data_IF_652433990930
#
_entry.id   IF_652433990930
#
_cell.length_a   1.000
_cell.length_b   1.000
_cell.length_c   1.000
_cell.angle_alpha   90.00
_cell.angle_beta   90.00
_cell.angle_gamma   90.00
#
_symmetry.space_group_name_H-M   'P 1'
#
loop_
_entity.id
_entity.type
_entity.pdbx_description
1 polymer ?
#
# COMPACT_ATOMS: atom_id res chain seq x y z
N UNK A 1 3.02 5.03 8.30
CA UNK A 1 1.61 6.05 9.09
C UNK A 1 1.43 6.81 7.91
N UNK A 2 0.32 7.02 7.62
CA UNK A 2 -0.80 7.60 6.45
C UNK A 2 -0.09 9.14 6.40
N UNK A 3 -0.81 10.33 5.70
CA UNK A 3 -0.53 11.58 5.38
C UNK A 3 -0.90 12.22 6.31
N UNK A 4 -2.12 11.71 6.42
CA UNK A 4 -3.05 12.40 7.71
C UNK A 4 -2.88 12.10 9.21
N UNK A 5 -2.49 10.82 9.65
CA UNK A 5 -1.86 10.73 10.44
C UNK A 5 -0.56 11.63 11.17
N UNK A 6 0.02 12.27 10.11
CA UNK A 6 1.45 12.59 10.75
C UNK A 6 1.86 13.77 11.18
N UNK A 7 0.75 13.88 12.05
CA UNK A 7 0.62 15.16 12.99
C UNK A 7 1.17 14.94 14.19
N UNK A 8 2.43 16.03 14.88
CA UNK A 8 2.71 16.21 16.10
C UNK A 8 3.09 15.27 16.54
N UNK A 9 3.22 13.90 16.44
CA UNK A 9 3.37 12.82 16.82
C UNK A 9 5.08 13.02 17.44
N UNK A 10 5.35 13.00 19.16
CA UNK A 10 6.54 13.25 19.56
C UNK A 10 7.62 12.38 19.05
N UNK A 11 8.58 12.89 18.31
CA UNK A 11 10.07 12.27 17.95
C UNK A 11 10.49 11.35 18.58
N UNK A 12 10.33 11.01 19.68
CA UNK A 12 10.98 10.72 20.72
C UNK A 12 9.77 9.07 21.19
N UNK A 13 8.30 9.15 20.81
CA UNK A 13 7.59 8.04 21.28
C UNK A 13 8.21 7.05 20.87
N UNK A 14 7.91 5.48 22.08
CA UNK A 14 8.09 4.33 21.32
C UNK A 14 7.23 3.58 20.20
N UNK A 15 7.72 2.70 19.43
CA UNK A 15 6.70 2.00 18.18
C UNK A 15 4.98 1.86 19.00
N UNK A 16 4.86 1.59 19.83
CA UNK A 16 4.23 0.40 20.73
C UNK A 16 3.16 1.83 20.90
N UNK A 17 3.35 2.77 21.43
CA UNK A 17 2.71 4.31 22.47
C UNK A 17 2.12 4.77 21.11
N UNK A 18 3.04 4.79 20.28
CA UNK A 18 2.52 5.48 19.10
C UNK A 18 1.15 4.55 18.12
N UNK A 19 1.40 3.57 18.06
CA UNK A 19 0.64 2.93 17.54
C UNK A 19 -0.57 2.65 18.57
N UNK A 20 -0.75 2.80 19.72
CA UNK A 20 -1.51 2.85 20.89
C UNK A 20 -2.45 4.22 20.20
N UNK A 21 -1.54 5.34 20.48
CA UNK A 21 -1.98 6.56 20.59
C UNK A 21 -2.75 6.52 19.30
N UNK A 22 -2.64 6.31 18.22
CA UNK A 22 -2.61 6.54 16.63
C UNK A 22 -3.92 6.12 16.35
N UNK A 23 -3.71 4.56 16.36
CA UNK A 23 -4.55 3.25 15.72
C UNK A 23 -5.85 2.65 17.04
N UNK A 24 -5.24 3.23 18.22
CA UNK A 24 -6.07 2.48 19.67
C UNK A 24 -5.76 0.87 19.65
N UNK A 25 -4.98 0.79 19.00
CA UNK A 25 -3.81 -0.72 19.13
C UNK A 25 -3.41 -1.06 20.71
N UNK A 26 -3.84 -1.60 21.61
CA UNK A 26 -2.78 -2.12 22.56
C UNK A 26 -2.32 -2.50 22.42
N UNK A 27 -1.00 -3.11 23.98
CA UNK A 27 -0.11 -3.45 24.29
C UNK A 27 -0.03 -4.83 23.28
N UNK A 28 0.93 -5.14 22.22
CA UNK A 28 1.07 -6.03 21.58
C UNK A 28 0.51 -6.52 20.83
N UNK A 29 -0.30 -5.97 20.70
CA UNK A 29 -1.79 -6.52 19.24
C UNK A 29 -1.33 -5.95 18.23
N UNK A 30 -0.44 -4.85 17.75
CA UNK A 30 0.43 -4.76 16.60
C UNK A 30 0.92 -6.32 16.10
N UNK A 31 1.65 -6.90 17.19
CA UNK A 31 2.76 -8.23 16.75
C UNK A 31 1.52 -9.16 16.60
N UNK A 32 0.75 -9.14 17.54
CA UNK A 32 -0.36 -10.03 16.92
C UNK A 32 -0.98 -10.01 15.82
N UNK A 33 -1.37 -8.98 15.58
CA UNK A 33 -1.66 -9.15 14.05
C UNK A 33 -0.46 -8.75 12.47
N UNK A 34 0.35 -8.65 13.17
CA UNK A 34 1.61 -9.17 12.37
C UNK A 34 1.66 -10.84 11.78
N UNK A 35 1.73 -11.79 13.47
CA UNK A 35 1.77 -12.83 12.77
C UNK A 35 0.74 -13.74 12.23
N UNK A 36 -0.63 -13.22 13.00
CA UNK A 36 -1.96 -12.92 12.04
C UNK A 36 -1.73 -12.92 10.12
N UNK A 37 -1.16 -11.64 10.20
CA UNK A 37 -0.39 -12.00 8.53
C UNK A 37 0.04 -12.72 7.94
N UNK A 38 1.13 -13.43 9.16
CA UNK A 38 1.98 -14.05 8.41
C UNK A 38 3.43 -13.40 8.31
N UNK A 39 3.60 -12.26 8.86
CA UNK A 39 4.74 -11.05 8.89
C UNK A 39 4.84 -10.61 7.40
N UNK A 40 4.13 -10.34 6.58
CA UNK A 40 3.85 -9.84 5.54
C UNK A 40 2.93 -8.83 5.12
N UNK A 41 3.33 -7.69 4.14
CA UNK A 41 2.03 -6.67 3.64
C UNK A 41 0.57 -7.76 3.11
N UNK A 42 -0.38 -7.06 3.88
CA UNK A 42 -1.41 -7.65 3.64
C UNK A 42 -1.98 -7.31 2.26
N UNK A 43 -1.32 -6.68 1.62
CA UNK A 43 -2.29 -6.53 0.04
C UNK A 43 -1.02 -7.31 -0.83
N UNK A 44 0.52 -6.75 -1.01
CA UNK A 44 1.45 -7.11 -2.14
C UNK A 44 2.30 -8.61 -1.55
N UNK A 45 1.49 -8.94 -0.10
CA UNK A 45 2.16 -10.23 0.26
C UNK A 45 3.47 -10.53 0.22
N UNK A 46 4.46 -9.37 0.14
CA UNK A 46 5.52 -9.29 0.76
C UNK A 46 6.33 -9.05 2.42
N UNK A 47 7.72 -9.83 2.17
CA UNK A 47 7.85 -9.33 3.75
C UNK A 47 9.03 -7.91 3.63
N UNK A 48 8.99 -7.59 4.03
CA UNK A 48 10.01 -6.11 4.54
C UNK A 48 10.61 -6.16 5.80
N UNK A 49 12.01 -6.05 5.68
CA UNK A 49 13.25 -5.49 6.55
C UNK A 49 12.76 -4.67 7.85
N UNK A 50 11.56 -3.41 7.04
CA UNK A 50 11.08 -2.09 8.13
C UNK A 50 9.63 -2.96 8.29
N UNK A 51 9.40 -1.90 9.95
CA UNK A 51 7.93 -2.20 10.18
C UNK A 51 6.99 -1.91 9.14
N UNK A 52 5.89 -2.71 9.17
CA UNK A 52 4.82 -2.27 8.54
C UNK A 52 4.36 -1.38 8.79
N UNK A 53 3.23 -0.51 7.95
CA UNK A 53 1.69 0.76 8.49
C UNK A 53 1.42 0.04 8.95
N UNK A 54 0.33 0.70 9.73
CA UNK A 54 -0.85 0.14 9.94
C UNK A 54 -1.99 1.26 8.90
N UNK A 55 -2.42 0.33 8.35
CA UNK A 55 -3.41 1.02 7.63
C UNK A 55 -5.21 1.30 8.36
N UNK A 56 -5.93 2.02 7.91
CA UNK A 56 -6.94 2.18 8.36
C UNK A 56 -7.95 3.31 7.44
N UNK A 57 -9.61 3.10 7.54
CA UNK A 57 -10.29 3.95 6.84
C UNK A 57 -10.31 5.64 7.81
N UNK A 58 -10.19 6.34 6.51
CA UNK A 58 -9.92 7.68 6.52
C UNK A 58 -11.44 8.15 7.69
N UNK A 59 -12.39 7.66 7.66
CA UNK A 59 -13.79 8.21 7.78
C UNK A 59 -14.35 7.59 8.89
N UNK A 60 -14.32 6.11 8.95
CA UNK A 60 -14.29 5.40 10.35
C UNK A 60 -13.84 5.30 11.50
N UNK A 61 -11.89 5.47 10.84
CA UNK A 61 -10.98 5.34 11.90
C UNK A 61 -10.89 3.74 12.02
N UNK A 62 -11.83 2.76 10.79
CA UNK A 62 -11.64 0.86 11.30
C UNK A 62 -9.88 0.83 10.40
N UNK A 63 -9.12 -0.17 11.79
CA UNK A 63 -7.93 -0.47 11.59
C UNK A 63 -8.29 -1.47 10.36
N UNK A 64 -7.65 -1.76 9.19
CA UNK A 64 -7.51 -2.56 7.82
C UNK A 64 -6.64 -3.64 8.33
N UNK A 65 -5.60 -3.19 8.19
CA UNK A 65 -4.43 -4.37 8.53
C UNK A 65 -3.12 -3.63 8.75
N UNK A 66 -2.06 -4.23 8.26
CA UNK A 66 -0.13 -3.51 7.96
C UNK A 66 -0.24 -3.91 7.06
N UNK A 67 0.17 -2.88 6.49
CA UNK A 67 0.67 -2.98 5.31
C UNK A 67 2.13 -2.38 4.53
N UNK A 68 2.42 -2.33 3.77
CA UNK A 68 3.68 -1.78 3.55
C UNK A 68 3.88 -0.82 2.81
N UNK A 69 5.10 0.40 3.33
CA UNK A 69 4.93 1.88 2.98
C UNK A 69 4.40 2.41 1.18
N UNK A 70 4.76 1.19 0.60
CA UNK A 70 4.42 1.49 -1.17
C UNK A 70 3.05 1.12 -1.36
N UNK A 71 2.51 0.03 -0.52
CA UNK A 71 0.72 -0.44 -0.45
C UNK A 71 -0.10 0.98 0.00
N UNK A 72 0.40 0.83 1.21
CA UNK A 72 -0.09 2.20 2.29
C UNK A 72 -0.17 3.73 1.36
N UNK A 73 0.75 4.19 1.21
CA UNK A 73 1.39 5.63 0.35
C UNK A 73 1.12 5.24 -0.86
N UNK A 74 0.84 4.80 -1.42
CA UNK A 74 0.84 4.58 -3.03
C UNK A 74 -0.04 3.90 -3.66
N UNK A 75 -0.19 2.79 -3.29
CA UNK A 75 -1.55 2.14 -3.92
C UNK A 75 -2.80 2.54 -3.41
N UNK A 76 -2.90 2.81 -2.17
CA UNK A 76 -4.47 2.92 -1.43
C UNK A 76 -4.72 3.87 -1.47
N UNK A 77 -3.72 5.39 -1.72
CA UNK A 77 -4.53 6.75 -2.23
C UNK A 77 -4.52 6.55 -3.52
N UNK A 78 -3.74 6.08 -4.34
CA UNK A 78 -3.70 6.38 -5.96
C UNK A 78 -4.92 5.81 -6.15
N UNK A 79 -5.58 4.06 -5.66
CA UNK A 79 -7.37 3.75 -6.30
C UNK A 79 -8.12 4.94 -5.72
N UNK A 80 -7.86 5.80 -4.63
CA UNK A 80 -9.11 6.77 -3.74
C UNK A 80 -9.74 6.11 -3.08
N UNK A 81 -9.16 4.87 -2.34
CA UNK A 81 -9.25 3.66 -1.14
C UNK A 81 -10.60 2.75 -2.01
N UNK A 82 -11.20 3.03 -3.54
CA UNK A 82 -12.34 2.84 -4.38
C UNK A 82 -11.60 1.36 -5.01
N UNK A 83 -12.04 0.19 -4.10
CA UNK A 83 -11.50 -1.37 -4.59
C UNK A 83 -12.08 -1.95 -5.86
N UNK A 84 -12.74 -1.14 -6.25
CA UNK A 84 -13.14 -1.28 -7.85
C UNK A 84 -12.14 -0.57 -8.77
N UNK A 85 -11.46 0.24 -8.20
CA UNK A 85 -9.84 0.37 -9.45
C UNK A 85 -9.02 -0.26 -9.02
N UNK A 86 -8.58 -1.19 -8.07
CA UNK A 86 -7.73 -1.85 -7.69
C UNK A 86 -8.55 -3.31 -8.50
N UNK A 87 -9.58 -3.83 -8.77
CA UNK A 87 -10.29 -4.90 -10.09
C UNK A 87 -9.54 -4.33 -11.01
N UNK A 88 -10.36 -3.31 -11.53
CA UNK A 88 -10.08 -3.12 -12.54
C UNK A 88 -8.61 -3.01 -12.98
N UNK A 89 -7.61 -2.33 -12.27
CA UNK A 89 -6.18 -2.62 -12.81
C UNK A 89 -5.54 -3.84 -12.41
N UNK A 90 -5.87 -4.94 -12.12
CA UNK A 90 -5.85 -5.85 -11.99
C UNK A 90 -6.03 -6.85 -13.21
N UNK A 91 -7.40 -6.72 -13.93
CA UNK A 91 -8.29 -6.86 -15.14
C UNK A 91 -7.18 -6.20 -16.07
N UNK A 92 -7.12 -4.86 -16.06
CA UNK A 92 -6.19 -4.27 -17.61
C UNK A 92 -4.69 -4.80 -17.24
N UNK A 93 -4.12 -5.33 -16.22
CA UNK A 93 -2.60 -5.81 -16.45
C UNK A 93 -2.92 -7.62 -17.01
N UNK A 94 -3.85 -8.36 -17.09
CA UNK A 94 -4.36 -9.83 -17.34
C UNK A 94 -4.66 -9.34 -18.68
N UNK A 95 -5.98 -8.41 -19.10
CA UNK A 95 -6.70 -8.25 -20.83
C UNK A 95 -6.35 -6.67 -21.10
N UNK A 96 -5.36 -6.21 -21.53
CA UNK A 96 -5.00 -4.94 -21.88
C UNK A 96 -6.10 -4.65 -22.77
N UNK A 97 -6.73 -3.61 -23.32
CA UNK A 97 -7.67 -3.54 -23.98
C UNK A 97 -6.99 -3.11 -25.30
N UNK A 98 -5.60 -2.30 -25.44
CA UNK A 98 -4.82 -2.26 -26.45
C UNK A 98 -4.76 -3.38 -27.45
N UNK A 99 -3.85 -4.60 -26.24
CA UNK A 99 -3.76 -6.07 -27.20
C UNK A 99 -4.85 -6.73 -27.55
N UNK A 100 -6.75 -6.46 -27.08
CA UNK A 100 -7.69 -7.07 -27.34
C UNK A 100 -8.16 -6.08 -28.72
N UNK A 101 -7.68 -5.06 -28.95
CA UNK A 101 -8.20 -4.12 -29.81
C UNK A 101 -7.45 -4.21 -30.80
N UNK A 102 -5.88 -4.22 -30.83
CA UNK A 102 -4.90 -3.57 -31.70
C UNK A 102 -4.11 -4.56 -31.84
N UNK A 103 -4.20 -5.58 -31.64
CA UNK A 103 -2.84 -6.67 -31.23
C UNK A 103 -1.60 -6.28 -30.46
N UNK A 104 -0.83 -7.53 -29.82
CA UNK A 104 0.28 -6.75 -29.37
C UNK A 104 1.07 -5.94 -30.24
N UNK A 105 1.27 -4.91 -29.73
CA UNK A 105 1.98 -3.54 -29.84
C UNK A 105 3.15 -3.24 -28.84
N UNK A 106 4.36 -2.79 -29.21
CA UNK A 106 5.49 -2.31 -28.09
C UNK A 106 6.28 -0.92 -28.66
N UNK A 107 5.98 -0.14 -27.28
CA UNK A 107 6.75 0.80 -27.44
C UNK A 107 7.95 1.38 -28.37
N UNK A 108 8.03 2.34 -29.43
CA UNK A 108 9.57 2.33 -29.60
C UNK A 108 10.16 3.36 -29.05
N UNK A 109 11.69 2.75 -28.77
CA UNK A 109 12.29 3.75 -27.88
C UNK A 109 13.01 4.81 -28.80
N UNK A 110 13.08 5.72 -28.67
CA UNK A 110 13.22 6.80 -29.51
C UNK A 110 15.33 7.23 -29.07
N UNK A 111 15.41 6.80 -28.25
CA UNK A 111 17.06 6.47 -27.59
C UNK A 111 17.95 6.37 -28.64
N UNK A 112 17.43 5.39 -29.81
CA UNK A 112 18.33 4.07 -29.87
C UNK A 112 18.62 4.93 -31.20
N UNK A 113 18.05 6.07 -31.96
CA UNK A 113 17.89 6.27 -33.50
C UNK A 113 18.53 7.84 -33.60
N UNK A 114 19.39 8.19 -32.79
CA UNK A 114 20.59 8.89 -33.00
C UNK A 114 22.21 8.69 -33.19
N UNK A 115 22.84 7.47 -33.25
CA UNK A 115 23.60 6.84 -33.93
C UNK A 115 24.18 6.11 -35.18
N UNK A 116 23.62 6.97 -36.25
CA UNK A 116 23.81 6.72 -37.50
C UNK A 116 23.66 7.86 -38.47
#
# INVERSE_FOLDING_TARGET
MCSTCRRKTRRNASHESRVTTTYGLGKGEYQALMEYQGGVCAICRESRRYRLDVDHDHKTGLVRGLTCRLCNRGILPKSRDNPETLRNAADYLEDPPAVRFLGPRFHVDVREASDE
#
